data_IF_217394241612
#
_entry.id   IF_217394241612
#
_cell.length_a   1.000
_cell.length_b   1.000
_cell.length_c   1.000
_cell.angle_alpha   90.00
_cell.angle_beta   90.00
_cell.angle_gamma   90.00
#
_symmetry.space_group_name_H-M   'P 1'
#
loop_
_entity.id
_entity.type
_entity.pdbx_description
1 polymer ?
#
# COMPACT_ATOMS: atom_id res chain seq x y z
N UNK A 1 -6.64 2.56 -2.06
CA UNK A 1 -6.94 2.16 -3.12
C UNK A 1 -7.34 3.37 -4.25
N UNK A 2 -6.99 3.20 -5.57
CA UNK A 2 -7.52 3.91 -6.29
C UNK A 2 -8.70 3.01 -7.11
N UNK A 3 -9.18 3.69 -7.93
CA UNK A 3 -11.00 3.50 -8.94
C UNK A 3 -10.31 2.30 -9.71
N UNK A 4 -9.39 2.48 -10.10
CA UNK A 4 -8.67 1.27 -11.51
C UNK A 4 -7.80 -0.10 -10.23
N UNK A 5 -7.17 0.08 -9.24
CA UNK A 5 -7.36 -0.89 -8.14
C UNK A 5 -8.17 -1.56 -8.04
N UNK A 6 -9.47 -0.96 -7.85
CA UNK A 6 -10.79 -1.65 -7.30
C UNK A 6 -11.41 -2.46 -8.41
N UNK A 7 -11.05 -2.15 -9.60
CA UNK A 7 -11.82 -2.43 -10.60
C UNK A 7 -10.95 -3.59 -11.04
N UNK A 8 -9.51 -3.57 -10.88
CA UNK A 8 -8.36 -5.15 -11.40
C UNK A 8 -8.56 -5.83 -10.20
N UNK A 9 -9.03 -5.40 -8.84
CA UNK A 9 -9.42 -6.38 -7.76
C UNK A 9 -10.87 -7.32 -8.08
N UNK A 10 -12.00 -6.41 -7.84
CA UNK A 10 -13.22 -6.88 -8.96
C UNK A 10 -13.06 -7.57 -9.89
N UNK A 11 -11.94 -7.74 -11.16
CA UNK A 11 -12.04 -8.44 -12.04
C UNK A 11 -11.06 -9.52 -11.71
N UNK A 12 -10.31 -9.56 -10.97
CA UNK A 12 -9.52 -10.91 -10.64
C UNK A 12 -10.31 -12.31 -9.44
N UNK A 13 -11.48 -11.50 -9.05
CA UNK A 13 -12.34 -12.33 -8.39
C UNK A 13 -13.36 -12.09 -8.91
N UNK A 14 -13.88 -11.99 -10.18
CA UNK A 14 -15.49 -12.18 -10.67
C UNK A 14 -16.37 -13.63 -10.16
N UNK A 15 -14.89 -14.82 -10.51
CA UNK A 15 -15.91 -15.53 -10.21
C UNK A 15 -15.97 -16.08 -8.68
N UNK A 16 -15.84 -15.44 -7.62
CA UNK A 16 -16.04 -14.93 -6.15
C UNK A 16 -17.07 -14.34 -6.15
N UNK A 17 -17.26 -12.87 -6.96
CA UNK A 17 -18.05 -12.13 -6.84
C UNK A 17 -19.59 -12.59 -7.00
N UNK A 18 -19.50 -13.65 -8.36
CA UNK A 18 -20.46 -14.04 -9.25
C UNK A 18 -21.96 -13.26 -9.49
N UNK A 19 -23.00 -13.29 -9.18
CA UNK A 19 -24.10 -12.63 -9.57
C UNK A 19 -24.09 -11.10 -8.89
N UNK A 20 -23.41 -10.47 -8.28
CA UNK A 20 -23.33 -9.48 -7.87
C UNK A 20 -22.71 -8.23 -8.56
N UNK A 21 -23.74 -7.26 -9.23
CA UNK A 21 -23.23 -6.11 -9.68
C UNK A 21 -22.74 -5.44 -8.67
N UNK A 22 -21.21 -5.02 -9.14
CA UNK A 22 -20.20 -3.97 -8.44
C UNK A 22 -20.36 -2.56 -9.01
N UNK A 23 -21.12 -1.58 -8.55
CA UNK A 23 -21.88 -0.16 -9.26
C UNK A 23 -20.04 0.89 -8.60
N UNK A 24 -19.67 1.61 -10.00
CA UNK A 24 -18.75 2.26 -9.73
C UNK A 24 -18.94 3.51 -9.73
N UNK A 25 -19.36 4.44 -8.85
CA UNK A 25 -19.42 6.25 -9.20
C UNK A 25 -20.65 6.30 -9.87
N UNK A 26 -21.48 5.54 -9.40
CA UNK A 26 -23.47 5.46 -9.63
C UNK A 26 -23.90 4.85 -8.83
N UNK A 27 -25.04 4.85 -8.89
CA UNK A 27 -26.55 4.52 -7.93
C UNK A 27 -27.33 3.52 -8.84
N UNK A 28 -26.95 2.19 -8.96
CA UNK A 28 -27.66 1.04 -9.27
C UNK A 28 -29.09 0.28 -8.09
N UNK A 29 -30.23 0.41 -8.34
CA UNK A 29 -31.14 -0.05 -7.53
C UNK A 29 -31.45 -1.63 -8.03
N UNK A 30 -30.55 -2.08 -9.23
CA UNK A 30 -30.23 -3.99 -9.15
C UNK A 30 -30.13 -4.35 -8.08
N UNK A 31 -31.28 -5.76 -7.98
CA UNK A 31 -30.84 -6.24 -6.99
C UNK A 31 -29.59 -7.19 -7.26
N UNK A 32 -28.82 -7.58 -6.18
CA UNK A 32 -27.27 -8.20 -5.68
C UNK A 32 -26.46 -6.93 -5.86
N UNK A 33 -26.55 -5.94 -5.84
CA UNK A 33 -25.74 -4.42 -5.88
C UNK A 33 -25.26 -4.25 -4.77
N UNK A 34 -23.57 -4.19 -5.07
CA UNK A 34 -22.80 -3.03 -3.88
C UNK A 34 -22.16 -1.91 -4.55
N UNK A 35 -22.08 -1.23 -4.44
CA UNK A 35 -21.64 0.09 -4.59
C UNK A 35 -20.86 1.27 -4.44
N UNK A 36 -20.51 2.32 -5.11
CA UNK A 36 -20.44 4.15 -4.60
C UNK A 36 -21.03 4.70 -5.21
N UNK A 37 -21.50 5.57 -4.67
CA UNK A 37 -21.51 6.47 -5.59
C UNK A 37 -21.31 7.99 -4.92
N UNK A 38 -21.47 9.57 -6.13
CA UNK A 38 -21.44 10.59 -4.80
C UNK A 38 -22.83 11.42 -5.01
N UNK A 39 -23.41 11.36 -3.57
CA UNK A 39 -24.40 12.76 -3.18
C UNK A 39 -24.80 13.52 -3.37
N UNK A 40 -24.98 14.16 -4.58
CA UNK A 40 -24.77 15.86 -4.64
C UNK A 40 -25.86 16.75 -3.51
N UNK A 41 -26.97 16.19 -3.12
CA UNK A 41 -27.63 16.48 -1.64
C UNK A 41 -26.96 16.37 -0.33
N UNK A 42 -26.45 15.30 -0.17
CA UNK A 42 -25.48 15.74 1.03
C UNK A 42 -23.64 15.76 0.99
N UNK A 43 -23.69 15.85 -0.26
CA UNK A 43 -21.73 16.22 -1.08
C UNK A 43 -20.99 15.25 -0.23
N UNK A 44 -21.36 14.20 -0.53
CA UNK A 44 -20.83 12.75 0.49
C UNK A 44 -20.76 11.41 -0.93
N UNK A 45 -19.33 10.99 -1.06
CA UNK A 45 -19.75 9.33 -1.48
C UNK A 45 -20.77 8.93 -0.54
N UNK A 46 -21.06 7.90 -1.02
CA UNK A 46 -22.25 7.07 -0.42
C UNK A 46 -21.60 5.30 -0.66
N UNK A 47 -21.11 4.58 0.55
CA UNK A 47 -21.09 3.23 0.13
C UNK A 47 -22.40 2.70 0.41
N UNK A 48 -23.42 1.93 -0.63
CA UNK A 48 -24.52 1.48 -0.61
C UNK A 48 -24.21 -0.67 -1.07
N UNK A 49 -25.78 -1.41 -0.47
CA UNK A 49 -25.84 -2.38 -0.65
C UNK A 49 -27.56 -2.82 -0.74
N UNK A 50 -27.82 -3.14 -2.35
CA UNK A 50 -28.95 -3.86 -2.58
C UNK A 50 -29.54 -4.97 -2.31
N UNK A 51 -30.07 -5.48 -1.50
CA UNK A 51 -30.02 -7.00 -1.32
C UNK A 51 -31.30 -7.61 -2.19
N UNK A 52 -31.63 -8.82 -2.01
CA UNK A 52 -32.67 -9.50 -3.06
C UNK A 52 -33.90 -9.00 -3.06
N UNK A 53 -34.28 -8.21 -2.10
CA UNK A 53 -35.86 -7.49 -1.89
C UNK A 53 -35.59 -6.40 -2.15
N UNK A 54 -34.73 -5.40 -2.71
CA UNK A 54 -34.33 -4.42 -3.58
C UNK A 54 -34.72 -3.16 -2.54
N UNK A 55 -33.93 -3.54 -0.91
CA UNK A 55 -34.17 -2.65 0.24
C UNK A 55 -32.34 -2.12 0.00
N UNK A 56 -32.30 -0.83 -0.06
CA UNK A 56 -30.79 0.05 -0.24
C UNK A 56 -30.49 0.59 0.86
N UNK A 57 -29.32 -0.15 1.44
CA UNK A 57 -28.87 -0.15 2.79
C UNK A 57 -27.62 1.21 2.30
N UNK A 58 -27.64 2.31 2.72
CA UNK A 58 -26.05 3.15 2.98
C UNK A 58 -25.81 2.27 3.97
N UNK A 59 -24.34 1.99 3.75
CA UNK A 59 -23.25 1.39 4.49
C UNK A 59 -22.49 2.19 5.43
N UNK A 60 -21.46 3.45 4.89
CA UNK A 60 -20.92 4.39 5.26
C UNK A 60 -20.94 5.87 4.02
N UNK A 61 -20.49 7.02 4.69
CA UNK A 61 -20.49 8.12 4.25
C UNK A 61 -18.99 8.72 3.98
N UNK A 62 -18.80 9.57 3.36
CA UNK A 62 -17.21 9.92 3.53
C UNK A 62 -17.58 11.50 2.16
N UNK A 63 -16.39 12.17 2.61
CA UNK A 63 -15.94 13.20 1.77
C UNK A 63 -15.18 13.07 1.06
N UNK A 64 -14.61 11.87 0.76
CA UNK A 64 -13.63 11.56 -0.31
C UNK A 64 -13.80 10.30 -1.19
N UNK A 65 -13.42 10.17 -2.47
CA UNK A 65 -13.92 9.25 -3.08
C UNK A 65 -12.99 7.75 -2.57
N UNK A 66 -11.95 8.01 -2.48
CA UNK A 66 -10.66 7.27 -1.69
C UNK A 66 -11.11 6.37 -0.49
N UNK A 67 -11.84 6.80 0.25
CA UNK A 67 -12.26 6.29 1.55
C UNK A 67 -13.56 5.35 1.22
N UNK A 68 -14.57 5.92 0.11
CA UNK A 68 -15.80 5.10 -0.17
C UNK A 68 -14.89 4.22 -1.33
N UNK A 69 -14.05 3.83 -1.96
CA UNK A 69 -13.55 2.67 -2.39
C UNK A 69 -12.95 1.92 -1.51
N UNK A 70 -11.90 2.54 -0.66
CA UNK A 70 -11.71 1.66 0.96
C UNK A 70 -12.72 0.66 1.14
N UNK A 71 -13.61 1.92 1.41
CA UNK A 71 -14.85 0.84 1.85
C UNK A 71 -15.34 -0.37 1.41
N UNK A 72 -15.68 -0.02 -0.22
CA UNK A 72 -16.34 -0.95 -0.97
C UNK A 72 -15.33 -2.46 -1.32
N UNK A 73 -14.10 -1.90 -1.29
CA UNK A 73 -13.37 -2.88 -1.92
C UNK A 73 -13.43 -3.71 0.13
N UNK A 74 -12.97 -3.21 1.23
CA UNK A 74 -13.21 -4.18 2.38
C UNK A 74 -14.45 -4.91 2.59
N UNK A 75 -15.83 -4.28 1.77
CA UNK A 75 -17.21 -4.83 2.15
C UNK A 75 -17.40 -5.76 0.75
N UNK A 76 -16.63 -5.88 -0.11
CA UNK A 76 -16.51 -7.26 -0.94
C UNK A 76 -15.78 -8.32 -0.81
N UNK A 77 -14.70 -7.63 0.28
CA UNK A 77 -13.87 -9.04 0.53
C UNK A 77 -14.26 -9.46 1.99
N UNK A 78 -15.17 -8.62 2.49
CA UNK A 78 -15.39 -9.82 3.86
C UNK A 78 -17.31 -10.52 3.17
N UNK A 79 -17.64 -9.55 2.15
CA UNK A 79 -19.33 -10.43 1.88
C UNK A 79 -18.73 -12.04 1.13
N UNK A 80 -17.49 -11.86 0.28
CA UNK A 80 -17.08 -12.90 -0.62
C UNK A 80 -15.96 -13.49 0.23
N UNK A 81 -15.89 -13.38 1.02
CA UNK A 81 -14.84 -14.12 2.29
C UNK A 81 -13.62 -14.49 1.17
N UNK A 82 -13.15 -13.38 0.62
CA UNK A 82 -11.76 -12.90 -0.55
C UNK A 82 -10.57 -12.78 0.57
N UNK A 83 -9.51 -13.18 0.25
CA UNK A 83 -8.09 -13.19 1.11
C UNK A 83 -7.45 -13.10 0.20
N UNK A 84 -6.58 -11.87 0.31
CA UNK A 84 -5.49 -11.64 0.00
C UNK A 84 -3.91 -11.89 0.26
N UNK A 85 -2.59 -11.75 -0.24
CA UNK A 85 -1.58 -12.45 -0.02
C UNK A 85 -1.42 -11.68 1.68
N UNK A 86 -0.81 -12.43 2.33
CA UNK A 86 0.13 -11.32 3.42
C UNK A 86 1.23 -10.71 2.98
N UNK A 87 1.76 -9.37 3.94
CA UNK A 87 3.02 -8.92 3.50
C UNK A 87 4.14 -9.58 3.52
N UNK A 88 4.74 -10.05 2.60
CA UNK A 88 6.03 -10.36 2.30
C UNK A 88 7.27 -9.35 2.32
N UNK A 89 7.83 -8.95 3.27
CA UNK A 89 8.87 -8.52 3.61
C UNK A 89 9.70 -9.05 4.81
N UNK A 90 10.62 -9.77 4.58
CA UNK A 90 11.63 -10.19 5.42
C UNK A 90 12.53 -8.87 6.08
N UNK A 91 11.98 -8.59 7.48
CA UNK A 91 13.07 -7.72 8.07
C UNK A 91 14.31 -7.81 8.89
N UNK A 92 14.62 -9.20 8.86
CA UNK A 92 16.16 -9.32 9.48
C UNK A 92 16.94 -9.89 8.00
N UNK A 93 16.40 -9.91 6.97
CA UNK A 93 18.28 -9.68 5.95
C UNK A 93 18.37 -8.50 5.09
N UNK A 94 19.08 -8.20 4.35
CA UNK A 94 19.37 -7.38 3.61
C UNK A 94 19.43 -7.72 2.47
N UNK A 95 18.38 -7.17 1.19
CA UNK A 95 18.24 -8.19 0.15
C UNK A 95 19.79 -7.84 -0.75
N UNK A 96 19.83 -6.17 -1.21
CA UNK A 96 21.36 -6.56 -1.83
C UNK A 96 22.21 -5.37 -1.23
N UNK A 97 23.03 -5.51 -1.86
CA UNK A 97 24.40 -4.68 -0.87
C UNK A 97 25.34 -4.33 -2.77
N UNK A 98 26.21 -3.52 -2.79
CA UNK A 98 26.74 -3.12 -4.09
C UNK A 98 27.29 -1.39 -3.46
N UNK A 99 28.70 -1.61 -4.29
CA UNK A 99 29.29 0.31 -4.34
C UNK A 99 29.15 0.56 -5.67
N UNK A 100 29.01 1.88 -5.56
CA UNK A 100 29.11 3.12 -6.73
C UNK A 100 30.13 4.03 -6.25
N UNK A 101 30.79 3.93 -7.30
CA UNK A 101 32.27 4.78 -7.08
C UNK A 101 32.82 5.06 -5.85
N UNK A 102 31.81 6.22 -5.34
CA UNK A 102 32.74 6.77 -3.43
C UNK A 102 31.59 6.42 -2.52
N UNK A 103 30.28 5.40 -3.14
CA UNK A 103 29.08 5.28 -1.71
C UNK A 103 28.95 3.91 -1.92
N UNK A 104 28.54 3.45 -0.69
CA UNK A 104 27.75 1.91 -0.46
C UNK A 104 26.53 2.59 -0.98
N UNK A 105 25.91 1.12 -1.38
CA UNK A 105 24.34 1.18 -1.62
C UNK A 105 23.94 -0.26 -0.91
N UNK A 106 22.78 -0.05 -0.51
CA UNK A 106 22.07 -0.93 -0.57
C UNK A 106 20.45 -1.08 -0.62
N UNK A 107 20.21 -1.91 -1.35
CA UNK A 107 19.06 -2.18 -2.16
C UNK A 107 17.62 -2.76 -1.19
N UNK A 108 16.95 -2.21 -1.20
CA UNK A 108 15.34 -2.72 0.04
C UNK A 108 14.38 -2.77 -1.64
N UNK A 109 13.90 -4.30 -1.55
CA UNK A 109 12.62 -4.88 -2.91
C UNK A 109 11.09 -4.28 -2.23
N UNK A 110 10.55 -3.98 -2.33
CA UNK A 110 9.15 -4.20 -1.96
C UNK A 110 8.04 -4.34 -3.02
N UNK A 111 8.01 -5.20 -2.88
CA UNK A 111 6.91 -6.39 -4.41
C UNK A 111 5.29 -6.32 -3.36
N UNK A 112 4.68 -5.56 -1.98
CA UNK A 112 3.61 -5.55 -2.26
C UNK A 112 2.79 -4.91 -2.26
N UNK A 113 1.24 -5.32 -2.83
CA UNK A 113 0.51 -4.78 -3.00
C UNK A 113 -0.08 -3.85 -1.47
N UNK A 114 -0.29 -2.28 -1.84
CA UNK A 114 -0.73 -1.38 -0.89
C UNK A 114 -2.06 -1.64 -0.57
N UNK A 115 -3.08 -2.47 0.43
CA UNK A 115 -3.61 -2.42 0.89
C UNK A 115 -4.72 -2.23 1.95
N UNK A 116 -5.88 -1.15 1.55
CA UNK A 116 -6.60 -0.57 3.16
C UNK A 116 -6.79 -1.09 4.08
N UNK A 117 -6.79 -2.68 4.09
CA UNK A 117 -6.67 -3.67 5.37
C UNK A 117 -5.40 -4.01 5.65
N UNK A 118 -4.21 -4.06 5.12
CA UNK A 118 -3.11 -4.48 5.69
C UNK A 118 -1.88 -3.52 5.75
N UNK A 119 -2.49 -2.35 5.59
CA UNK A 119 -1.40 -1.08 5.16
C UNK A 119 -1.14 -0.77 6.55
N UNK A 120 -1.38 -1.03 7.48
CA UNK A 120 -0.93 -0.80 8.96
C UNK A 120 0.44 -1.95 9.42
N UNK A 121 -0.15 -2.90 8.62
CA UNK A 121 1.08 -4.18 9.30
C UNK A 121 2.38 -3.83 8.06
N UNK A 122 2.27 -3.35 6.76
CA UNK A 122 2.76 -3.01 5.73
C UNK A 122 3.88 -1.90 6.26
N UNK A 123 3.00 -1.04 6.67
CA UNK A 123 4.01 -0.04 7.17
C UNK A 123 4.63 -0.35 8.82
N UNK A 124 4.77 -1.21 9.66
CA UNK A 124 5.02 -1.72 10.71
C UNK A 124 6.49 -2.19 9.87
N UNK A 125 6.51 -3.59 9.01
CA UNK A 125 7.65 -4.49 8.49
C UNK A 125 8.05 -3.70 7.63
N UNK A 126 8.04 -2.75 6.73
CA UNK A 126 8.67 -1.86 6.06
C UNK A 126 9.39 -0.68 7.26
N UNK A 127 8.92 -0.29 8.34
CA UNK A 127 9.80 0.34 9.76
C UNK A 127 10.64 -1.05 10.30
N UNK A 128 10.44 -2.22 10.17
CA UNK A 128 11.06 -2.87 11.15
C UNK A 128 12.41 -3.21 9.81
N UNK A 129 12.10 -3.37 8.43
CA UNK A 129 12.95 -3.75 7.32
C UNK A 129 14.24 -2.44 7.36
N UNK A 130 13.89 -1.42 7.84
CA UNK A 130 14.45 -0.03 7.20
C UNK A 130 15.43 0.12 8.70
N UNK A 131 14.80 -0.02 9.60
CA UNK A 131 15.79 -0.30 11.26
C UNK A 131 16.53 -1.23 10.95
N UNK A 132 16.50 -2.09 10.59
CA UNK A 132 17.67 -3.12 10.14
C UNK A 132 18.37 -3.02 8.99
N UNK A 133 18.38 -1.95 8.58
CA UNK A 133 18.92 -2.02 6.87
C UNK A 133 19.83 -0.46 7.89
N UNK A 134 19.25 0.47 8.44
CA UNK A 134 20.35 1.76 9.61
C UNK A 134 21.15 0.71 10.73
N UNK A 135 20.42 -0.04 11.06
CA UNK A 135 21.40 -1.15 12.14
C UNK A 135 22.79 -1.86 11.85
N UNK A 136 22.53 -1.95 10.37
CA UNK A 136 23.32 -3.23 9.46
C UNK A 136 24.39 -2.11 9.27
N UNK A 137 24.03 -0.55 9.01
CA UNK A 137 25.06 0.58 8.71
C UNK A 137 25.94 0.82 9.43
N UNK A 138 25.08 1.34 10.67
CA UNK A 138 25.73 2.00 12.04
C UNK A 138 26.52 0.64 12.73
N UNK A 139 26.50 -0.47 12.97
CA UNK A 139 27.32 -1.52 13.76
C UNK A 139 28.32 -1.99 12.05
N UNK A 140 28.75 -1.19 10.98
CA UNK A 140 29.66 -1.08 10.32
C UNK A 140 29.75 -2.73 9.85
N UNK A 141 28.82 -3.58 9.58
CA UNK A 141 28.95 -5.25 9.45
C UNK A 141 29.36 -5.34 8.10
N UNK A 142 29.21 -4.59 7.00
CA UNK A 142 29.58 -4.34 5.71
C UNK A 142 31.23 -4.36 5.42
N UNK A 143 31.68 -3.78 6.75
CA UNK A 143 33.60 -3.47 6.74
C UNK A 143 34.48 -4.15 5.93
N UNK A 144 33.87 -5.84 6.79
CA UNK A 144 35.09 -6.78 6.89
C UNK A 144 35.05 -7.26 4.99
N UNK A 145 33.60 -7.30 4.13
CA UNK A 145 33.66 -7.30 2.75
C UNK A 145 33.77 -6.39 1.97
N UNK A 146 33.64 -4.62 2.04
CA UNK A 146 33.51 -3.75 1.31
C UNK A 146 34.49 -2.59 1.60
N UNK A 147 35.22 -2.86 2.61
CA UNK A 147 36.18 -1.64 3.60
C UNK A 147 34.83 -0.52 4.40
N UNK A 148 35.63 0.26 4.79
CA UNK A 148 34.97 1.37 5.10
C UNK A 148 35.09 2.77 5.29
N UNK A 149 35.71 2.73 3.59
CA UNK A 149 35.80 4.03 3.03
C UNK A 149 34.91 4.50 1.85
N UNK A 150 33.66 4.93 2.51
CA UNK A 150 32.39 5.47 2.19
C UNK A 150 32.03 7.23 2.32
N UNK A 151 32.03 8.13 0.99
CA UNK A 151 31.49 8.98 1.39
C UNK A 151 30.17 9.53 1.99
N UNK A 152 29.35 8.48 1.20
CA UNK A 152 27.71 8.26 1.72
C UNK A 152 27.46 6.77 2.17
N UNK A 153 26.18 6.27 2.57
CA UNK A 153 25.47 5.12 2.28
C UNK A 153 24.10 5.45 2.22
N UNK A 154 23.55 4.62 0.81
CA UNK A 154 22.70 4.98 0.56
C UNK A 154 21.80 3.66 0.49
N UNK A 155 20.32 3.95 1.39
CA UNK A 155 19.60 3.28 1.41
C UNK A 155 18.59 3.29 0.18
N UNK A 156 18.31 2.31 -0.90
CA UNK A 156 17.76 2.56 -2.13
C UNK A 156 16.67 1.40 -1.86
N UNK A 157 15.09 2.17 -1.79
CA UNK A 157 14.01 1.62 -1.86
C UNK A 157 13.31 1.63 -3.35
N UNK A 158 13.08 0.18 -3.52
CA UNK A 158 12.53 0.35 -4.54
C UNK A 158 11.10 -0.36 -4.79
N UNK A 159 9.67 -0.27 -5.15
CA UNK A 159 8.83 -0.16 -5.32
C UNK A 159 7.68 -1.17 -6.67
N UNK A 160 7.75 -2.35 -6.71
CA UNK A 160 6.41 -2.74 -7.18
C UNK A 160 5.10 -2.20 -7.96
N UNK A 161 4.59 -1.96 -6.31
CA UNK A 161 3.25 -1.39 -6.51
C UNK A 161 3.82 0.31 -6.23
N UNK A 162 3.10 1.39 -6.21
CA UNK A 162 3.04 2.70 -6.03
C UNK A 162 2.26 2.71 -4.15
N UNK A 163 3.32 3.21 -3.25
CA UNK A 163 2.76 3.13 -1.82
C UNK A 163 1.02 3.83 -1.51
N UNK A 164 0.63 3.75 -0.50
CA UNK A 164 -0.40 4.75 -0.22
C UNK A 164 0.12 5.93 0.13
N UNK A 165 -0.61 7.10 0.20
CA UNK A 165 -0.30 8.64 1.07
C UNK A 165 0.47 8.37 1.95
N UNK A 166 0.24 7.46 3.36
CA UNK A 166 0.47 6.97 4.38
C UNK A 166 2.09 6.60 4.11
N UNK A 167 2.59 5.62 3.19
CA UNK A 167 3.61 5.08 3.07
C UNK A 167 4.14 6.05 2.53
N UNK A 168 4.47 6.80 1.54
CA UNK A 168 5.03 8.17 0.95
C UNK A 168 5.11 8.94 2.28
N UNK A 169 4.30 9.43 2.89
CA UNK A 169 4.50 10.33 4.24
C UNK A 169 5.44 9.82 5.16
N UNK A 170 5.39 8.16 5.56
CA UNK A 170 6.20 7.89 6.02
C UNK A 170 7.75 7.63 5.60
N UNK A 171 7.67 7.31 4.37
CA UNK A 171 9.74 7.60 3.57
C UNK A 171 9.66 8.72 4.12
N UNK A 172 9.27 9.87 3.75
CA UNK A 172 9.50 11.03 3.54
C UNK A 172 10.11 11.64 5.08
N UNK A 173 9.07 10.88 6.24
CA UNK A 173 9.74 11.10 7.29
C UNK A 173 11.05 10.38 7.57
N UNK A 174 11.21 9.17 6.96
CA UNK A 174 12.17 8.47 7.30
C UNK A 174 13.58 9.00 6.58
N UNK A 175 13.31 9.90 5.39
CA UNK A 175 14.37 10.79 4.84
C UNK A 175 14.64 11.96 5.84
N UNK A 176 13.78 12.19 6.45
CA UNK A 176 14.36 13.92 7.52
C UNK A 176 14.91 12.78 8.62
N UNK A 177 14.49 12.11 8.85
CA UNK A 177 15.41 11.83 10.18
C UNK A 177 17.07 11.08 9.99
N UNK A 178 17.03 10.67 8.49
CA UNK A 178 18.54 10.54 8.66
C UNK A 178 19.41 11.71 7.36
N UNK A 179 18.32 12.97 7.54
CA UNK A 179 19.66 14.29 7.07
C UNK A 179 20.67 14.51 7.58
N UNK A 180 20.68 14.39 9.05
CA UNK A 180 22.16 14.88 10.26
C UNK A 180 23.15 13.45 10.42
N UNK A 181 22.94 12.79 9.06
CA UNK A 181 23.76 11.26 8.90
C UNK A 181 24.42 11.41 8.15
N UNK A 182 25.67 10.26 7.53
CA UNK A 182 26.41 10.20 6.46
C UNK A 182 24.91 9.31 5.40
N UNK A 183 24.21 8.55 6.03
CA UNK A 183 23.26 7.89 5.45
C UNK A 183 22.35 8.79 4.72
N UNK A 184 21.52 8.36 3.66
CA UNK A 184 20.23 8.71 3.15
C UNK A 184 19.52 7.63 2.09
N UNK A 185 17.86 7.86 2.30
CA UNK A 185 16.87 7.43 1.95
C UNK A 185 16.75 7.76 0.22
N UNK A 186 17.11 6.63 -0.49
CA UNK A 186 16.47 7.14 -2.21
C UNK A 186 15.32 6.55 -2.33
N UNK A 187 14.30 6.95 -2.55
CA UNK A 187 12.82 6.12 -3.08
C UNK A 187 12.63 6.06 -4.40
N UNK A 188 12.60 4.89 -5.09
CA UNK A 188 12.15 5.17 -6.65
C UNK A 188 10.72 4.81 -6.55
N UNK A 189 9.62 4.91 -7.20
CA UNK A 189 8.66 4.44 -7.77
C UNK A 189 8.21 3.89 -9.11
N UNK A 190 7.30 2.41 -8.92
CA UNK A 190 6.92 1.97 -10.24
C UNK A 190 6.28 3.43 -11.40
N UNK A 191 6.71 3.26 -12.26
CA UNK A 191 6.64 3.90 -14.00
C UNK A 191 5.13 4.50 -14.15
#
# INVERSE_FOLDING_TARGET
MTKQELVNFINKHRDKIGIFHIALDERFEGQFTLGYYYDEKSSQYKVYEVNERQDIWIRDEYKNESDAINRLYRLIKTKFWIKEPLIQLDVSEIDAIGTSDTDLELLLIDGNLWLPDTEEEHLLKLQEKLNNYIYFLESKQYVERYGDKFDKKVIHITFQYSPSDNGLAFLAAVQKVLQPTDMSLKVELPE
#
